data_IF_325374957832
#
_entry.id   IF_325374957832
#
_cell.length_a   1.000
_cell.length_b   1.000
_cell.length_c   1.000
_cell.angle_alpha   90.00
_cell.angle_beta   90.00
_cell.angle_gamma   90.00
#
_symmetry.space_group_name_H-M   'P 1'
#
loop_
_entity.id
_entity.type
_entity.pdbx_description
1 polymer ?
#
# COMPACT_ATOMS: atom_id res chain seq x y z
N UNK A 1 -9.57 -12.41 -12.76
CA UNK A 1 -10.97 -12.96 -13.92
C UNK A 1 -11.20 -13.76 -14.00
N UNK A 2 -12.60 -13.95 -14.61
CA UNK A 2 -13.29 -15.63 -14.73
C UNK A 2 -12.39 -16.40 -16.26
N UNK A 3 -12.08 -14.99 -17.20
CA UNK A 3 -11.54 -15.50 -18.76
C UNK A 3 -9.39 -16.29 -17.68
N UNK A 4 -9.42 -15.22 -17.13
CA UNK A 4 -7.71 -15.86 -16.43
C UNK A 4 -7.65 -17.24 -16.16
N UNK A 5 -8.97 -17.54 -15.26
CA UNK A 5 -9.21 -18.63 -13.82
C UNK A 5 -9.21 -19.66 -14.71
N UNK A 6 -10.03 -19.46 -15.72
CA UNK A 6 -10.15 -20.98 -16.78
C UNK A 6 -9.08 -21.30 -18.06
N UNK A 7 -8.09 -20.39 -18.27
CA UNK A 7 -6.82 -20.28 -18.65
C UNK A 7 -5.95 -21.29 -17.81
N UNK A 8 -5.76 -20.88 -16.52
CA UNK A 8 -4.89 -21.86 -15.67
C UNK A 8 -5.55 -23.34 -14.95
N UNK A 9 -6.57 -23.34 -15.54
CA UNK A 9 -7.31 -24.80 -14.68
C UNK A 9 -6.54 -26.10 -15.45
N UNK A 10 -6.01 -26.01 -16.73
CA UNK A 10 -5.92 -26.87 -16.99
C UNK A 10 -4.53 -27.56 -16.65
N UNK A 11 -3.39 -26.42 -17.09
CA UNK A 11 -2.08 -26.48 -16.33
C UNK A 11 -2.24 -26.69 -14.55
N UNK A 12 -2.78 -26.30 -13.55
CA UNK A 12 -2.90 -26.65 -12.57
C UNK A 12 -3.38 -27.99 -12.10
N UNK A 13 -4.12 -28.39 -12.80
CA UNK A 13 -4.90 -29.96 -12.97
C UNK A 13 -3.77 -30.69 -13.40
N UNK A 14 -2.96 -30.31 -14.15
CA UNK A 14 -1.82 -31.33 -14.74
C UNK A 14 -0.32 -30.27 -14.63
N UNK A 15 0.44 -29.98 -13.83
CA UNK A 15 1.02 -29.65 -13.58
C UNK A 15 2.66 -30.28 -14.23
N UNK A 16 3.22 -29.39 -15.57
CA UNK A 16 4.53 -29.69 -15.68
C UNK A 16 5.42 -30.63 -14.80
N UNK A 17 6.17 -31.62 -14.64
CA UNK A 17 7.15 -32.36 -13.75
C UNK A 17 7.59 -30.94 -13.62
N UNK A 18 8.50 -30.95 -11.72
CA UNK A 18 8.84 -30.51 -11.42
C UNK A 18 8.21 -29.22 -10.87
N UNK A 19 6.70 -29.10 -11.16
CA UNK A 19 5.94 -27.34 -11.07
C UNK A 19 5.52 -26.98 -10.35
N UNK A 20 5.60 -26.25 -9.29
CA UNK A 20 4.59 -26.00 -7.95
C UNK A 20 3.71 -24.46 -8.20
N UNK A 21 2.64 -24.87 -8.02
CA UNK A 21 2.21 -23.37 -8.41
C UNK A 21 1.13 -22.63 -6.83
N UNK A 22 1.92 -21.69 -6.17
CA UNK A 22 1.58 -21.45 -5.05
C UNK A 22 0.55 -20.05 -5.60
N UNK A 23 -0.94 -19.82 -5.51
CA UNK A 23 -1.86 -18.87 -5.81
C UNK A 23 -2.32 -18.06 -4.23
N UNK A 24 -2.06 -16.85 -4.32
CA UNK A 24 -1.79 -16.56 -3.55
C UNK A 24 -3.32 -15.43 -3.62
N UNK A 25 -4.39 -15.33 -2.51
CA UNK A 25 -5.36 -14.49 -2.65
C UNK A 25 -5.93 -14.55 -1.03
N UNK A 26 -6.57 -12.92 -1.00
CA UNK A 26 -6.70 -12.68 -0.27
C UNK A 26 -7.46 -13.36 0.67
N UNK A 27 -8.53 -13.51 0.25
CA UNK A 27 -9.73 -14.83 1.04
C UNK A 27 -9.84 -16.10 0.33
N UNK A 28 -11.17 -16.67 0.66
CA UNK A 28 -11.42 -18.19 0.09
C UNK A 28 -12.89 -17.54 -0.84
N UNK A 29 -13.44 -16.65 -0.92
CA UNK A 29 -14.50 -16.04 -1.47
C UNK A 29 -14.14 -16.08 -2.58
N UNK A 30 -15.36 -16.68 -3.81
CA UNK A 30 -15.58 -16.90 -5.00
C UNK A 30 -15.00 -15.47 -6.05
N UNK A 31 -15.15 -14.17 -5.13
CA UNK A 31 -14.64 -13.06 -6.14
C UNK A 31 -13.00 -12.79 -6.02
N UNK A 32 -12.40 -13.97 -4.60
CA UNK A 32 -10.96 -13.72 -5.23
C UNK A 32 -10.36 -14.79 -5.71
N UNK A 33 -10.37 -16.03 -5.41
CA UNK A 33 -10.43 -17.37 -6.13
C UNK A 33 -11.20 -17.58 -6.62
N UNK A 34 -11.49 -17.76 -7.72
CA UNK A 34 -12.90 -19.20 -8.38
C UNK A 34 -12.38 -20.49 -7.71
N UNK A 35 -13.88 -20.94 -7.90
CA UNK A 35 -14.26 -22.09 -7.06
C UNK A 35 -12.99 -23.43 -7.45
N UNK A 36 -13.48 -23.52 -8.71
CA UNK A 36 -13.03 -23.96 -9.71
C UNK A 36 -11.42 -24.29 -9.69
N UNK A 37 -10.79 -23.12 -9.17
CA UNK A 37 -9.19 -22.79 -8.69
C UNK A 37 -8.87 -23.89 -7.52
N UNK A 38 -9.92 -23.42 -6.10
CA UNK A 38 -9.78 -23.46 -5.27
C UNK A 38 -10.02 -25.21 -4.79
N UNK A 39 -10.95 -25.75 -5.52
CA UNK A 39 -10.89 -27.31 -5.81
C UNK A 39 -10.01 -28.22 -6.05
N UNK A 40 -9.12 -27.37 -6.98
CA UNK A 40 -7.47 -28.23 -7.26
C UNK A 40 -6.77 -27.86 -6.84
N UNK A 41 -6.76 -26.92 -5.75
CA UNK A 41 -5.45 -26.60 -4.88
C UNK A 41 -5.21 -26.77 -3.28
N UNK A 42 -4.50 -27.37 -2.60
CA UNK A 42 -4.57 -27.39 -1.38
C UNK A 42 -4.88 -25.82 -0.72
N UNK A 43 -5.84 -25.65 0.34
CA UNK A 43 -5.70 -24.03 0.43
C UNK A 43 -4.86 -24.73 2.37
N UNK A 44 -4.23 -23.13 2.38
CA UNK A 44 -3.30 -22.58 3.43
C UNK A 44 -3.58 -21.57 3.88
N UNK A 45 -4.17 -21.69 5.04
CA UNK A 45 -4.87 -20.14 5.70
C UNK A 45 -3.80 -19.58 6.46
N UNK A 46 -3.58 -18.52 6.09
CA UNK A 46 -2.20 -17.51 6.67
C UNK A 46 -3.35 -16.90 7.78
N UNK A 47 -2.11 -16.69 9.11
CA UNK A 47 -3.50 -15.79 10.38
C UNK A 47 -2.27 -14.61 9.78
N UNK A 48 -2.48 -13.60 10.73
CA UNK A 48 -2.04 -12.41 10.72
C UNK A 48 -0.80 -12.43 12.02
N UNK A 49 0.22 -12.23 11.87
CA UNK A 49 1.27 -12.46 12.79
C UNK A 49 1.18 -11.68 13.70
N UNK A 50 1.74 -12.47 15.10
CA UNK A 50 0.99 -11.50 16.20
C UNK A 50 2.40 -9.88 16.10
N UNK A 51 2.11 -8.92 17.28
CA UNK A 51 3.50 -8.15 17.10
C UNK A 51 5.00 -8.69 17.71
N UNK A 52 4.88 -9.52 18.62
CA UNK A 52 6.06 -10.35 19.37
C UNK A 52 6.57 -10.97 18.13
N UNK A 53 6.09 -11.98 17.25
CA UNK A 53 5.97 -12.20 16.35
C UNK A 53 7.27 -11.97 14.89
N UNK A 54 6.29 -10.77 14.94
CA UNK A 54 7.27 -9.83 13.92
C UNK A 54 8.19 -8.81 14.68
N UNK A 55 8.47 -8.29 15.60
CA UNK A 55 9.64 -8.43 16.26
C UNK A 55 10.74 -9.22 16.53
N UNK A 56 10.56 -10.24 16.76
CA UNK A 56 11.35 -11.35 16.64
C UNK A 56 12.04 -11.61 15.40
N UNK A 57 11.09 -11.59 14.24
CA UNK A 57 11.80 -11.91 12.76
C UNK A 57 12.85 -10.82 12.45
N UNK A 58 12.09 -9.37 12.85
CA UNK A 58 13.17 -8.03 13.17
C UNK A 58 14.60 -8.23 13.62
N UNK A 59 14.45 -8.47 14.92
CA UNK A 59 15.74 -8.89 16.01
C UNK A 59 16.88 -9.97 15.42
N UNK A 60 16.02 -11.02 15.29
CA UNK A 60 16.66 -12.22 15.80
C UNK A 60 17.32 -12.42 13.55
N UNK A 61 15.95 -12.00 12.90
CA UNK A 61 16.45 -12.30 11.41
C UNK A 61 17.05 -11.21 10.55
N UNK A 62 16.60 -10.08 11.22
CA UNK A 62 17.06 -8.46 10.40
C UNK A 62 18.44 -7.75 11.27
N UNK A 63 18.43 -8.71 12.71
CA UNK A 63 19.73 -7.82 13.50
C UNK A 63 19.73 -6.51 13.98
N UNK A 64 17.84 -6.25 14.06
CA UNK A 64 17.44 -5.01 14.27
C UNK A 64 17.43 -4.86 16.01
N UNK A 65 17.92 -3.42 16.52
CA UNK A 65 17.66 -3.44 17.77
C UNK A 65 16.21 -4.14 18.82
N UNK A 66 16.25 -4.17 19.84
CA UNK A 66 14.82 -4.67 20.48
C UNK A 66 13.86 -3.63 20.27
N UNK A 67 14.13 -2.50 20.55
CA UNK A 67 12.98 -1.54 20.83
C UNK A 67 13.01 -0.63 19.88
N UNK A 68 13.20 -0.26 18.50
CA UNK A 68 13.05 -0.45 17.40
C UNK A 68 12.39 -1.24 16.52
N UNK A 69 12.33 -2.80 16.68
CA UNK A 69 12.16 -3.63 16.45
C UNK A 69 10.31 -4.11 16.86
N UNK A 70 10.15 -3.80 18.11
CA UNK A 70 8.92 -3.68 18.95
C UNK A 70 8.53 -2.17 18.24
N UNK A 71 8.72 -1.34 18.41
CA UNK A 71 8.16 -0.34 18.02
C UNK A 71 7.38 -0.46 16.51
N UNK A 72 8.47 -1.15 15.56
CA UNK A 72 8.13 -1.09 14.28
C UNK A 72 6.89 -2.03 14.26
N UNK A 73 6.85 -3.30 14.86
CA UNK A 73 5.93 -4.23 14.92
C UNK A 73 4.77 -3.63 15.38
N UNK A 74 4.42 -2.91 16.38
CA UNK A 74 2.96 -2.43 17.09
C UNK A 74 2.75 -1.36 16.20
N UNK A 75 3.25 -0.74 15.51
CA UNK A 75 2.21 0.03 14.38
C UNK A 75 2.84 -0.42 12.97
N UNK A 76 2.92 -1.89 12.56
CA UNK A 76 2.88 -1.89 11.52
C UNK A 76 1.69 -2.75 10.80
N UNK A 77 0.68 -2.72 12.06
CA UNK A 77 -0.96 -3.69 11.41
C UNK A 77 -0.65 -4.88 11.27
N UNK A 78 0.59 -5.74 11.94
CA UNK A 78 0.37 -7.33 10.97
C UNK A 78 1.53 -7.75 10.37
N UNK A 79 1.92 -6.26 9.57
CA UNK A 79 2.81 -7.09 8.06
C UNK A 79 4.33 -6.92 8.24
N UNK A 80 4.96 -8.37 8.44
CA UNK A 80 6.91 -8.25 8.63
C UNK A 80 6.99 -6.81 7.23
N UNK A 81 7.30 -6.64 6.26
CA UNK A 81 7.71 -6.29 5.14
C UNK A 81 7.10 -4.46 5.61
N UNK A 82 6.50 -4.40 6.21
CA UNK A 82 5.54 -2.64 6.74
C UNK A 82 6.56 -2.62 7.63
N UNK A 83 6.42 -3.42 8.78
CA UNK A 83 7.27 -3.37 9.38
C UNK A 83 9.24 -3.19 9.75
N UNK A 84 9.89 -3.94 8.57
CA UNK A 84 11.07 -4.34 7.91
C UNK A 84 11.02 -2.18 7.68
N UNK A 85 10.22 -1.87 7.47
CA UNK A 85 10.27 -0.96 6.15
C UNK A 85 10.60 0.31 7.35
N UNK A 86 9.77 0.24 7.98
CA UNK A 86 9.58 1.40 9.34
C UNK A 86 10.75 1.58 10.40
N UNK A 87 11.11 -0.09 10.32
CA UNK A 87 12.20 0.55 10.95
C UNK A 87 13.49 0.68 10.43
N UNK A 88 14.16 0.54 9.29
CA UNK A 88 15.07 0.64 7.84
C UNK A 88 15.19 2.08 7.50
N UNK A 89 13.88 2.57 7.27
CA UNK A 89 13.86 3.61 6.25
C UNK A 89 13.11 5.27 7.02
N UNK A 90 13.84 6.04 7.32
CA UNK A 90 13.34 7.30 8.03
C UNK A 90 12.69 7.80 7.14
N UNK A 91 12.48 7.79 5.98
CA UNK A 91 11.80 8.83 4.93
C UNK A 91 10.28 7.90 5.13
N UNK A 92 10.11 6.50 5.34
CA UNK A 92 8.92 5.80 5.68
C UNK A 92 8.13 6.37 7.08
N UNK A 93 9.27 6.30 7.92
CA UNK A 93 8.35 7.28 9.57
C UNK A 93 7.90 8.57 9.06
N UNK A 94 8.79 9.39 8.29
CA UNK A 94 8.48 10.59 8.10
C UNK A 94 6.87 10.75 6.87
N UNK A 95 7.19 9.95 6.10
CA UNK A 95 5.82 9.61 5.23
C UNK A 95 4.15 9.19 6.32
N UNK A 96 4.93 8.08 7.31
CA UNK A 96 3.63 7.62 8.34
C UNK A 96 3.34 9.15 8.60
N UNK A 97 3.90 9.72 9.55
CA UNK A 97 3.89 11.22 10.28
C UNK A 97 3.25 12.04 10.01
N UNK A 98 3.38 11.90 8.93
CA UNK A 98 2.64 13.29 7.70
C UNK A 98 1.26 12.97 7.25
N UNK A 99 1.20 11.57 6.81
CA UNK A 99 -0.17 11.19 6.95
C UNK A 99 -1.21 11.47 8.17
N UNK A 100 -0.69 10.88 9.25
CA UNK A 100 -1.54 11.23 10.70
C UNK A 100 -1.65 12.48 10.74
N UNK A 101 -0.64 13.29 10.47
CA UNK A 101 -0.79 14.64 10.69
C UNK A 101 -1.92 15.34 9.74
N UNK A 102 -2.52 14.44 8.80
CA UNK A 102 -3.65 15.26 8.16
C UNK A 102 -4.80 15.07 9.02
N UNK A 103 -4.90 14.79 9.51
CA UNK A 103 -6.54 14.70 11.22
C UNK A 103 -6.27 16.43 11.31
N UNK A 104 -4.70 16.45 12.23
CA UNK A 104 -5.08 17.97 12.13
C UNK A 104 -5.10 19.23 10.98
N UNK A 105 -4.44 19.09 10.34
CA UNK A 105 -4.14 19.76 9.28
C UNK A 105 -5.43 19.80 8.62
N UNK A 106 -6.16 19.26 8.60
CA UNK A 106 -7.34 18.81 7.88
C UNK A 106 -8.44 20.09 8.70
N UNK A 107 -8.40 20.37 9.92
CA UNK A 107 -9.15 21.38 10.90
C UNK A 107 -9.22 22.76 10.19
N UNK A 108 -8.16 22.59 9.74
CA UNK A 108 -8.05 24.61 9.48
C UNK A 108 -7.80 24.14 8.03
N UNK A 109 -9.11 25.21 7.10
CA UNK A 109 -9.33 25.38 5.49
C UNK A 109 -7.98 25.26 5.21
N UNK A 110 -7.03 26.49 5.26
CA UNK A 110 -6.01 26.97 4.70
C UNK A 110 -4.55 25.81 4.51
N UNK A 111 -4.84 24.82 5.57
CA UNK A 111 -3.65 23.71 5.65
C UNK A 111 -4.48 22.41 4.81
N UNK A 112 -5.57 22.11 4.82
CA UNK A 112 -6.62 21.10 4.25
C UNK A 112 -5.87 20.59 3.04
N UNK A 113 -6.21 21.44 1.64
CA UNK A 113 -5.94 21.04 0.71
C UNK A 113 -4.20 21.06 0.45
N UNK A 114 -3.46 21.85 1.09
CA UNK A 114 -1.91 21.24 1.26
C UNK A 114 -1.52 19.99 1.37
N UNK A 115 -1.79 19.75 2.19
CA UNK A 115 -1.87 18.21 3.49
C UNK A 115 -2.22 17.32 2.34
N UNK A 116 -3.59 17.16 1.95
CA UNK A 116 -3.88 16.62 0.97
C UNK A 116 -3.19 16.28 -0.50
N UNK A 117 -2.73 17.12 -1.08
CA UNK A 117 -1.67 17.58 -2.30
C UNK A 117 -0.50 16.53 -1.58
N UNK A 118 0.23 17.00 -0.83
CA UNK A 118 1.50 16.41 0.31
C UNK A 118 1.55 14.96 0.49
N UNK A 119 -0.02 14.59 0.29
CA UNK A 119 -0.17 13.06 0.99
C UNK A 119 -0.01 12.12 -0.27
N UNK A 120 -0.72 13.03 -1.52
CA UNK A 120 -0.46 12.28 -3.15
C UNK A 120 0.74 12.68 -3.06
N UNK A 121 1.55 13.35 -3.18
CA UNK A 121 2.84 13.46 -3.81
C UNK A 121 3.70 12.48 -3.34
N UNK A 122 3.40 12.45 -1.79
CA UNK A 122 4.33 11.99 -0.76
C UNK A 122 3.73 10.04 -1.11
N UNK A 123 3.19 9.85 -1.93
CA UNK A 123 2.75 8.63 -2.17
C UNK A 123 3.45 8.02 -3.91
N UNK A 124 3.38 9.37 -4.72
CA UNK A 124 3.87 8.89 -5.58
C UNK A 124 5.20 9.21 -5.73
N UNK A 125 6.09 9.79 -4.99
CA UNK A 125 7.12 10.14 -4.62
C UNK A 125 7.93 8.67 -4.35
N UNK A 126 7.07 7.96 -3.25
CA UNK A 126 7.50 6.71 -2.61
C UNK A 126 7.30 5.63 -4.20
N UNK A 127 6.45 5.69 -4.41
CA UNK A 127 6.30 4.58 -6.14
C UNK A 127 7.52 4.80 -6.80
N UNK A 128 7.93 6.39 -7.35
CA UNK A 128 9.14 6.15 -7.87
C UNK A 128 10.66 5.74 -7.22
N UNK A 129 10.47 6.25 -5.53
CA UNK A 129 11.58 5.50 -5.51
C UNK A 129 12.19 3.83 -5.05
N UNK A 130 10.56 3.14 -5.23
CA UNK A 130 10.69 1.74 -5.45
C UNK A 130 10.69 1.00 -6.30
N UNK A 131 10.24 1.98 -7.57
CA UNK A 131 10.54 1.31 -9.41
C UNK A 131 11.69 1.26 -9.40
N UNK A 132 12.35 2.78 -9.54
CA UNK A 132 13.28 3.03 -9.70
C UNK A 132 14.67 1.98 -10.35
N UNK A 133 15.14 1.55 -9.34
CA UNK A 133 16.28 0.79 -9.60
C UNK A 133 15.89 -0.41 -11.02
N UNK A 134 14.91 -0.92 -10.73
CA UNK A 134 13.83 -2.20 -11.65
C UNK A 134 14.02 -1.58 -13.01
N UNK A 135 13.35 -0.32 -13.04
CA UNK A 135 12.79 0.12 -14.41
C UNK A 135 14.60 0.62 -15.19
N UNK A 136 15.40 1.43 -14.46
CA UNK A 136 16.52 1.57 -14.93
C UNK A 136 17.36 -0.18 -15.53
N UNK A 137 17.04 -1.35 -14.30
CA UNK A 137 17.76 -2.58 -14.76
C UNK A 137 16.48 -2.93 -16.04
N UNK A 138 15.83 -3.33 -16.43
CA UNK A 138 14.93 -3.46 -17.29
C UNK A 138 15.13 -2.91 -18.31
N UNK A 139 15.25 -1.55 -18.16
CA UNK A 139 15.47 -0.75 -19.77
C UNK A 139 17.16 -0.52 -20.33
N UNK A 140 18.03 -0.96 -19.07
CA UNK A 140 18.85 -1.62 -20.07
C UNK A 140 19.51 -2.70 -20.69
N UNK A 141 18.43 -3.87 -19.93
CA UNK A 141 18.48 -4.78 -20.14
C UNK A 141 17.44 -4.81 -21.64
N UNK A 142 16.91 -4.17 -21.81
CA UNK A 142 16.12 -4.29 -23.77
C UNK A 142 17.30 -3.34 -24.47
N UNK A 143 17.95 -2.18 -23.73
CA UNK A 143 18.28 -1.83 -24.76
C UNK A 143 20.24 -2.61 -25.27
N UNK A 144 20.69 -3.26 -24.12
CA UNK A 144 21.77 -4.33 -24.72
C UNK A 144 20.63 -5.50 -25.79
N UNK A 145 19.46 -5.46 -25.24
CA UNK A 145 19.51 -6.83 -26.28
C UNK A 145 18.77 -6.60 -27.65
N UNK A 146 18.29 -4.80 -27.56
CA UNK A 146 17.83 -4.73 -29.14
C UNK A 146 19.45 -3.40 -29.72
N UNK A 147 20.43 -4.87 -29.53
CA UNK A 147 21.85 -4.16 -29.87
C UNK A 147 22.10 -2.61 -29.77
N UNK A 148 21.81 -1.80 -28.86
CA UNK A 148 22.68 -0.38 -28.95
C UNK A 148 23.39 -0.16 -28.79
N UNK A 149 24.42 -0.11 -29.92
CA UNK A 149 25.70 -0.04 -29.81
C UNK A 149 26.22 -0.75 -31.44
N UNK A 150 25.20 -1.53 -32.15
CA UNK A 150 26.47 -1.98 -33.53
C UNK A 150 25.94 -1.19 -34.78
N UNK A 151 26.64 -1.05 -34.89
CA UNK A 151 26.75 0.00 -36.85
C UNK A 151 26.86 -1.16 -37.86
N UNK A 152 25.74 -1.95 -37.55
CA UNK A 152 25.89 -2.89 -39.11
C UNK A 152 24.34 -1.94 -39.75
N UNK A 153 24.53 -2.18 -41.34
CA UNK A 153 23.57 -2.50 -42.15
C UNK A 153 22.22 -2.99 -42.28
N UNK A 154 20.84 -2.93 -42.01
CA UNK A 154 19.93 -3.44 -41.65
C UNK A 154 18.60 -2.91 -40.60
N UNK A 155 18.76 -1.47 -40.40
CA UNK A 155 18.90 -1.05 -39.36
C UNK A 155 16.78 -0.43 -39.45
N UNK A 156 16.38 0.10 -40.79
CA UNK A 156 14.88 0.20 -40.72
C UNK A 156 14.38 -0.59 -40.12
N UNK A 157 14.14 -1.92 -40.07
CA UNK A 157 12.64 -2.57 -39.50
C UNK A 157 13.34 -3.21 -38.02
N UNK A 158 14.61 -3.12 -37.99
CA UNK A 158 14.89 -3.30 -36.54
C UNK A 158 14.85 -2.23 -35.66
N UNK A 159 14.81 -0.74 -35.99
CA UNK A 159 14.40 -0.03 -35.39
C UNK A 159 12.95 0.51 -35.12
N UNK A 160 12.15 -0.06 -35.94
CA UNK A 160 11.01 -0.27 -35.46
C UNK A 160 10.56 -0.77 -34.63
N UNK A 161 10.77 -2.08 -34.72
CA UNK A 161 10.40 -3.19 -33.75
C UNK A 161 10.81 -2.50 -32.34
N UNK A 162 12.37 -2.37 -32.54
CA UNK A 162 12.96 -1.65 -31.04
C UNK A 162 11.88 -0.50 -30.52
N UNK A 163 11.51 0.48 -31.15
CA UNK A 163 10.91 1.43 -30.42
C UNK A 163 9.97 1.33 -29.83
N UNK A 164 8.79 0.03 -30.70
CA UNK A 164 7.79 -0.73 -30.47
C UNK A 164 8.02 -1.63 -29.11
N UNK A 165 9.27 -2.39 -28.78
CA UNK A 165 9.28 -2.87 -27.59
C UNK A 165 9.57 -1.64 -26.09
N UNK A 166 10.17 -0.65 -26.95
CA UNK A 166 10.45 0.51 -25.91
C UNK A 166 9.40 0.88 -25.42
N UNK A 167 8.47 0.81 -26.11
CA UNK A 167 6.84 1.83 -25.38
C UNK A 167 6.25 0.86 -24.91
N UNK A 168 6.32 -0.44 -25.15
CA UNK A 168 5.59 -1.69 -24.12
C UNK A 168 6.38 -1.76 -23.26
N UNK A 169 7.57 -1.42 -23.16
CA UNK A 169 8.46 -2.15 -21.91
C UNK A 169 7.86 -0.51 -20.50
N UNK A 170 7.33 0.77 -21.03
CA UNK A 170 7.63 2.19 -20.76
C UNK A 170 5.81 2.25 -20.27
N UNK A 171 5.07 1.58 -21.15
CA UNK A 171 3.32 1.49 -20.68
C UNK A 171 3.29 0.36 -19.53
N UNK A 172 4.14 -0.56 -19.37
CA UNK A 172 4.32 -1.44 -18.24
C UNK A 172 4.80 -1.11 -16.97
N UNK A 173 5.76 -0.27 -17.64
CA UNK A 173 6.61 0.18 -16.05
C UNK A 173 5.84 1.60 -15.27
N UNK A 174 5.11 2.41 -16.30
CA UNK A 174 3.93 3.39 -16.04
C UNK A 174 2.96 2.75 -15.06
N UNK A 175 2.11 1.62 -15.73
CA UNK A 175 1.53 0.74 -15.33
C UNK A 175 1.76 0.29 -13.59
N UNK A 176 2.88 -0.23 -13.73
CA UNK A 176 3.90 -0.61 -12.41
C UNK A 176 3.66 0.55 -11.26
N UNK A 177 4.18 1.46 -11.77
CA UNK A 177 4.29 2.93 -10.85
C UNK A 177 3.25 3.34 -10.33
N UNK A 178 2.05 3.31 -11.21
CA UNK A 178 0.64 3.84 -10.72
C UNK A 178 -0.14 2.96 -9.87
N UNK A 179 0.65 1.49 -10.01
CA UNK A 179 -0.24 0.76 -8.58
C UNK A 179 0.42 0.48 -7.50
N UNK A 180 1.86 1.02 -7.38
CA UNK A 180 2.83 1.40 -6.36
C UNK A 180 2.78 2.82 -5.54
N UNK A 181 2.27 3.46 -6.46
CA UNK A 181 1.24 5.36 -5.74
C UNK A 181 0.11 4.49 -5.16
N UNK A 182 -0.52 4.24 -5.62
CA UNK A 182 -2.21 3.63 -5.26
C UNK A 182 -1.80 2.92 -3.68
N UNK A 183 -1.26 1.92 -4.21
CA UNK A 183 -1.02 1.06 -2.86
C UNK A 183 0.05 1.50 -1.74
N UNK A 184 1.04 2.93 -1.74
CA UNK A 184 1.59 3.46 -1.11
C UNK A 184 0.51 4.75 -0.42
N UNK A 185 -0.47 5.39 -1.17
CA UNK A 185 -1.71 6.19 -0.64
C UNK A 185 -2.67 5.27 -0.01
N UNK A 186 -3.54 4.17 -0.37
CA UNK A 186 -3.88 3.24 0.70
C UNK A 186 -3.32 2.87 1.52
N UNK A 187 -1.95 2.34 1.52
CA UNK A 187 -1.40 2.06 3.25
C UNK A 187 -1.74 3.18 4.02
N UNK A 188 -1.20 4.55 3.86
CA UNK A 188 -1.69 5.95 4.37
C UNK A 188 -3.35 6.25 4.39
N UNK A 189 -3.76 5.94 3.91
CA UNK A 189 -5.33 6.00 4.45
C UNK A 189 -5.72 5.12 5.42
N UNK A 190 -5.37 3.53 5.50
CA UNK A 190 -5.52 2.74 6.26
C UNK A 190 -4.96 3.41 7.76
N UNK A 191 -3.45 4.08 7.69
CA UNK A 191 -3.02 4.52 8.43
C UNK A 191 -3.78 6.05 9.42
N UNK A 192 -4.41 6.42 8.73
CA UNK A 192 -5.45 7.73 9.12
C UNK A 192 -6.69 6.64 9.99
N UNK A 193 -7.25 6.11 8.84
CA UNK A 193 -8.64 5.37 9.52
C UNK A 193 -8.09 4.95 10.42
N UNK A 194 -7.20 4.02 10.97
CA UNK A 194 -6.72 3.16 12.09
C UNK A 194 -6.60 4.30 13.00
N UNK A 195 -5.73 5.41 12.76
CA UNK A 195 -5.39 6.62 14.04
C UNK A 195 -7.11 7.29 14.30
N UNK A 196 -8.09 7.55 13.31
CA UNK A 196 -9.49 7.76 14.19
C UNK A 196 -10.01 6.90 15.06
N UNK A 197 -10.12 5.63 14.47
CA UNK A 197 -10.56 4.72 15.20
C UNK A 197 -9.93 4.30 16.78
N UNK A 198 -8.69 4.65 16.83
CA UNK A 198 -8.24 5.16 18.15
C UNK A 198 -8.75 5.85 18.86
N UNK A 199 -8.69 6.84 18.36
CA UNK A 199 -8.86 8.16 19.16
C UNK A 199 -11.29 7.69 19.31
N UNK A 200 -11.98 7.07 18.41
CA UNK A 200 -13.02 6.97 18.39
C UNK A 200 -12.92 5.76 19.74
N UNK A 201 -12.17 4.84 19.77
CA UNK A 201 -11.91 3.79 21.33
C UNK A 201 -11.83 4.85 22.47
N UNK A 202 -10.90 5.89 22.57
CA UNK A 202 -10.58 6.26 23.67
C UNK A 202 -11.99 7.62 24.24
N UNK A 203 -12.84 8.31 23.06
CA UNK A 203 -13.57 8.82 23.26
C UNK A 203 -15.08 8.03 23.79
N UNK A 204 -14.80 6.83 23.31
CA UNK A 204 -16.01 5.86 23.77
C UNK A 204 -16.10 5.07 25.11
N UNK A 205 -14.59 5.27 26.00
CA UNK A 205 -14.01 4.37 27.08
C UNK A 205 -14.04 3.30 26.71
N UNK A 206 -13.48 2.92 25.68
CA UNK A 206 -13.57 1.18 25.27
C UNK A 206 -12.45 0.86 25.88
N UNK A 207 -12.38 0.37 26.70
CA UNK A 207 -10.91 -0.21 27.73
C UNK A 207 -10.59 -1.36 26.57
N UNK A 208 -9.14 -2.26 26.72
CA UNK A 208 -8.82 -3.33 26.59
C UNK A 208 -8.80 -3.47 25.19
N UNK A 209 -9.04 -2.64 24.71
CA UNK A 209 -8.69 -2.81 22.63
C UNK A 209 -7.38 -2.40 22.62
N UNK A 210 -6.64 -3.09 22.07
CA UNK A 210 -4.84 -2.20 21.36
C UNK A 210 -5.14 -1.36 20.72
N UNK A 211 -5.07 -0.15 20.48
CA UNK A 211 -4.26 0.41 19.98
C UNK A 211 -3.36 0.66 18.55
N UNK A 212 -3.66 1.21 17.53
CA UNK A 212 -2.91 0.47 16.16
C UNK A 212 -1.58 2.28 16.63
N UNK A 213 -1.31 2.54 17.00
CA UNK A 213 -0.31 3.51 17.16
C UNK A 213 -0.27 3.89 18.63
N UNK A 214 -0.08 3.50 19.38
CA UNK A 214 0.24 3.58 20.63
C UNK A 214 1.72 4.59 21.10
N UNK A 215 2.46 4.38 19.82
CA UNK A 215 3.32 6.18 19.29
C UNK A 215 2.93 7.37 19.54
N UNK A 216 1.86 7.35 19.53
CA UNK A 216 0.70 8.44 18.95
C UNK A 216 -0.52 9.35 20.14
N UNK A 217 -0.15 7.90 21.22
CA UNK A 217 -1.34 8.22 22.11
C UNK A 217 -1.35 9.39 22.90
N UNK A 218 -0.65 10.54 22.92
CA UNK A 218 -1.42 11.80 23.62
C UNK A 218 -1.86 12.70 22.82
N UNK A 219 -1.72 12.25 21.19
CA UNK A 219 -2.33 12.96 19.88
C UNK A 219 -3.63 12.43 19.81
N UNK A 220 -3.81 11.03 20.06
CA UNK A 220 -5.01 10.32 20.07
C UNK A 220 -6.47 10.78 20.91
N UNK A 221 -5.76 11.21 22.02
CA UNK A 221 -5.78 11.31 23.83
C UNK A 221 -6.67 13.17 23.32
N UNK A 222 -5.53 14.03 22.48
CA UNK A 222 -6.14 15.21 22.42
C UNK A 222 -7.09 15.03 21.18
N UNK A 223 -7.22 14.08 20.41
CA UNK A 223 -8.30 14.68 18.92
C UNK A 223 -9.38 13.95 20.11
N UNK A 224 -9.64 12.68 20.90
CA UNK A 224 -10.63 12.51 21.23
C UNK A 224 -11.15 13.28 22.58
N UNK A 225 -10.36 14.38 22.93
CA UNK A 225 -11.00 15.54 23.83
C UNK A 225 -11.81 16.31 23.09
N UNK A 226 -11.47 16.28 21.91
CA UNK A 226 -12.04 17.48 20.89
C UNK A 226 -13.63 17.09 20.64
N UNK A 227 -12.96 15.77 19.80
CA UNK A 227 -14.11 15.14 18.81
C UNK A 227 -15.15 14.16 19.66
N UNK A 228 -16.54 14.19 19.73
CA UNK A 228 -17.24 13.37 19.75
C UNK A 228 -17.29 11.94 19.19
N UNK A 229 -17.98 10.66 19.59
CA UNK A 229 -17.53 9.83 19.05
C UNK A 229 -18.09 9.33 17.56
N UNK A 230 -19.13 10.07 17.53
CA UNK A 230 -19.80 10.38 16.23
C UNK A 230 -19.19 11.17 15.23
N UNK A 231 -18.63 12.20 15.28
CA UNK A 231 -18.00 12.59 14.40
C UNK A 231 -16.14 11.65 14.12
N UNK A 232 -16.06 11.46 15.14
CA UNK A 232 -14.58 10.70 14.58
C UNK A 232 -15.07 9.30 13.46
N UNK A 233 -16.72 8.62 13.72
CA UNK A 233 -16.90 7.62 13.05
C UNK A 233 -16.96 7.88 11.58
N UNK A 234 -17.51 9.54 11.50
CA UNK A 234 -17.78 10.16 10.28
C UNK A 234 -16.18 10.24 9.19
N UNK A 235 -15.37 10.40 10.37
CA UNK A 235 -14.22 10.77 10.04
C UNK A 235 -13.27 9.15 8.97
N UNK A 236 -13.96 7.92 9.68
CA UNK A 236 -13.10 7.24 9.28
C UNK A 236 -14.27 6.56 8.40
N UNK A 237 -15.56 7.03 7.70
CA UNK A 237 -16.27 6.68 6.62
C UNK A 237 -15.70 7.91 5.55
N UNK A 238 -15.28 8.70 5.78
CA UNK A 238 -15.07 9.42 4.81
C UNK A 238 -13.09 9.27 4.51
N UNK A 239 -12.34 8.44 5.13
CA UNK A 239 -10.95 7.66 4.83
C UNK A 239 -11.65 6.28 3.75
N UNK A 240 -12.31 5.72 4.25
CA UNK A 240 -13.72 4.79 3.45
C UNK A 240 -13.60 4.89 2.42
N UNK A 241 -14.69 6.05 2.13
CA UNK A 241 -15.26 6.20 1.07
C UNK A 241 -14.04 7.16 -0.03
N UNK A 242 -12.80 7.58 0.52
CA UNK A 242 -11.63 7.70 -0.65
C UNK A 242 -10.90 6.18 -0.75
N UNK A 243 -10.92 5.78 -0.32
CA UNK A 243 -10.45 4.08 -0.27
C UNK A 243 -11.15 3.61 -1.55
N UNK A 244 -12.58 3.31 -1.51
CA UNK A 244 -13.56 2.94 -2.35
C UNK A 244 -13.50 3.80 -3.66
N UNK A 245 -13.34 5.13 -3.63
CA UNK A 245 -13.30 5.74 -4.58
C UNK A 245 -11.76 5.66 -5.66
N UNK A 246 -11.05 5.41 -4.83
CA UNK A 246 -9.52 4.70 -5.52
C UNK A 246 -9.84 3.57 -6.10
N UNK A 247 -10.11 2.37 -5.39
CA UNK A 247 -10.70 0.68 -6.09
C UNK A 247 -11.77 1.42 -7.90
N UNK A 248 -11.91 2.24 -7.48
CA UNK A 248 -13.17 2.50 -8.97
C UNK A 248 -12.59 3.55 -9.82
N UNK A 249 -11.00 3.88 -9.53
CA UNK A 249 -10.03 4.74 -10.54
C UNK A 249 -10.51 6.14 -10.71
N UNK A 250 -10.95 6.55 -9.63
CA UNK A 250 -11.38 8.23 -9.46
C UNK A 250 -9.87 8.79 -9.03
N UNK A 251 -9.46 9.73 -10.10
CA UNK A 251 -8.19 10.27 -9.58
C UNK A 251 -7.79 11.00 -8.18
N UNK A 252 -6.92 10.24 -7.80
CA UNK A 252 -6.26 10.50 -6.04
C UNK A 252 -6.70 11.96 -5.54
N UNK A 253 -6.10 13.02 -6.64
CA UNK A 253 -6.16 14.36 -5.84
C UNK A 253 -7.95 14.49 -5.46
N UNK A 254 -8.68 14.31 -6.34
CA UNK A 254 -10.10 14.57 -6.25
C UNK A 254 -10.61 14.04 -5.05
N UNK A 255 -10.10 12.43 -4.62
CA UNK A 255 -10.83 11.57 -4.02
C UNK A 255 -10.18 12.09 -2.15
N UNK A 256 -9.10 12.50 -2.16
CA UNK A 256 -8.11 12.80 -1.38
C UNK A 256 -8.88 14.41 -0.83
N UNK A 257 -8.90 15.28 -2.19
CA UNK A 257 -9.75 16.53 -1.46
C UNK A 257 -11.30 16.47 -0.64
N UNK A 258 -11.62 15.88 -1.44
CA UNK A 258 -13.06 14.97 -0.66
C UNK A 258 -12.93 14.72 0.39
N UNK A 259 -12.22 13.67 0.63
CA UNK A 259 -11.62 13.06 2.00
C UNK A 259 -11.37 14.36 3.14
N UNK A 260 -10.43 14.93 2.48
CA UNK A 260 -10.12 16.29 3.76
C UNK A 260 -11.01 17.53 4.04
N UNK A 261 -11.99 17.40 2.79
CA UNK A 261 -12.88 18.31 3.09
C UNK A 261 -13.95 17.78 4.11
N UNK A 262 -14.45 16.72 4.28
CA UNK A 262 -15.16 16.06 4.98
C UNK A 262 -14.77 16.17 6.76
N UNK A 263 -13.21 15.49 6.46
CA UNK A 263 -12.56 15.41 7.90
C UNK A 263 -12.54 16.84 8.74
N UNK A 264 -12.47 17.85 7.62
CA UNK A 264 -12.17 19.02 8.34
C UNK A 264 -13.72 19.59 8.72
N UNK A 265 -14.58 19.02 8.17
CA UNK A 265 -15.93 19.80 8.71
C UNK A 265 -16.37 19.13 9.86
N UNK A 266 -16.14 17.60 10.33
CA UNK A 266 -16.43 17.46 11.33
C UNK A 266 -15.13 17.74 12.69
N UNK A 267 -14.58 17.75 12.62
CA UNK A 267 -13.30 18.07 13.19
C UNK A 267 -13.15 19.91 13.51
N UNK A 268 -14.14 20.93 13.34
CA UNK A 268 -14.37 22.20 13.29
C UNK A 268 -15.69 21.91 14.46
#
# INVERSE_FOLDING_TARGET
>A
TEGAANALLKVVEEPPPSTVFLLCAPSVDPEDIAVTLRSRCRHVALVTPSTHAIAQVLSDGDGLDPDTANWAASVSGGHVGRARRLATDPQARQRRERALGLARDAATPSRAYAAAEELVAGAEAEALALTAQRIEAETEELRTALGAGGTGKGTGAALRGATGAMKDLERRQKSRQTRASRDALDRALIDLATYFRDALLVAAHAGGVRANHPDMADRVAALAAHAPPERLLRCIEAVLACREALAVNVKPKFAVDAMVATIGQELR
#
